data_IF_370476796507
#
_entry.id   IF_370476796507
#
_cell.length_a   1.000
_cell.length_b   1.000
_cell.length_c   1.000
_cell.angle_alpha   90.00
_cell.angle_beta   90.00
_cell.angle_gamma   90.00
#
_symmetry.space_group_name_H-M   'P 1'
#
loop_
_entity.id
_entity.type
_entity.pdbx_description
1 polymer ?
#
# COMPACT_ATOMS: atom_id res chain seq x y z
N UNK A 1 11.80 33.38 3.71
CA UNK A 1 12.55 32.24 4.46
C UNK A 1 11.86 31.18 3.66
N UNK A 2 12.31 30.67 2.34
CA UNK A 2 11.85 29.70 1.30
C UNK A 2 11.34 28.60 2.21
N UNK A 3 9.85 27.96 2.18
CA UNK A 3 9.62 26.50 2.87
C UNK A 3 10.25 25.92 1.65
N UNK A 4 10.09 26.30 0.29
CA UNK A 4 10.10 25.57 -0.93
C UNK A 4 11.97 24.48 -0.62
N UNK A 5 12.77 25.43 -0.08
CA UNK A 5 14.21 25.27 0.19
C UNK A 5 14.12 23.74 1.09
N UNK A 6 13.20 23.97 1.86
CA UNK A 6 13.15 22.98 3.18
C UNK A 6 12.41 21.98 2.79
N UNK A 7 11.58 21.48 1.68
CA UNK A 7 10.98 20.49 0.93
C UNK A 7 11.99 19.87 0.22
N UNK A 8 12.63 20.74 -1.08
CA UNK A 8 13.30 19.48 -1.67
C UNK A 8 14.78 19.20 -0.62
N UNK A 9 15.61 19.85 0.29
CA UNK A 9 16.36 18.83 1.05
C UNK A 9 15.35 17.49 1.88
N UNK A 10 14.54 18.19 2.45
CA UNK A 10 13.80 16.73 2.59
C UNK A 10 13.78 15.58 1.68
N UNK A 11 13.54 15.95 0.49
CA UNK A 11 13.47 15.00 -0.58
C UNK A 11 14.27 14.54 -1.05
N UNK A 12 15.86 14.72 -0.43
CA UNK A 12 16.80 14.53 -0.93
C UNK A 12 17.40 13.34 0.10
N UNK A 13 17.07 12.90 0.82
CA UNK A 13 17.50 12.58 1.91
C UNK A 13 16.59 11.78 2.66
N UNK A 14 15.37 11.64 2.80
CA UNK A 14 14.47 11.00 3.34
C UNK A 14 14.29 9.98 3.37
N UNK A 15 14.52 8.62 1.95
CA UNK A 15 14.70 7.40 2.26
C UNK A 15 14.75 6.99 3.77
N UNK A 16 16.28 7.33 4.67
CA UNK A 16 16.84 6.67 5.67
C UNK A 16 15.88 7.09 6.53
N UNK A 17 15.75 8.59 6.86
CA UNK A 17 14.66 9.28 8.13
C UNK A 17 13.34 8.00 7.44
N UNK A 18 12.74 8.13 6.99
CA UNK A 18 11.54 7.67 6.86
C UNK A 18 11.18 5.92 6.61
N UNK A 19 12.43 5.57 6.59
CA UNK A 19 12.57 3.87 6.53
C UNK A 19 12.86 3.85 7.90
N UNK A 20 13.61 4.37 8.61
CA UNK A 20 14.11 3.65 10.28
C UNK A 20 12.74 4.21 10.91
N UNK A 21 11.91 5.27 10.48
CA UNK A 21 10.46 6.24 11.27
C UNK A 21 9.69 5.02 11.27
N UNK A 22 9.46 4.17 10.04
CA UNK A 22 8.70 3.62 9.51
C UNK A 22 8.83 2.08 10.25
N UNK A 23 10.07 1.71 9.79
CA UNK A 23 10.58 -0.03 10.87
C UNK A 23 10.28 0.43 12.34
N UNK A 24 10.44 1.62 12.98
CA UNK A 24 10.24 1.34 14.31
C UNK A 24 8.65 1.50 14.53
N UNK A 25 7.96 1.88 13.80
CA UNK A 25 6.58 2.11 13.89
C UNK A 25 6.23 0.52 13.85
N UNK A 26 6.35 -0.22 13.09
CA UNK A 26 6.36 -2.10 12.96
C UNK A 26 6.64 -2.69 13.55
N UNK A 27 7.91 -2.31 14.10
CA UNK A 27 8.59 -2.80 15.23
C UNK A 27 8.62 -2.75 16.65
N UNK A 28 7.76 -1.60 17.01
CA UNK A 28 6.80 -0.91 18.29
C UNK A 28 5.38 -2.30 18.20
N UNK A 29 4.86 -2.39 17.03
CA UNK A 29 3.51 -3.22 16.73
C UNK A 29 4.31 -4.41 16.98
N UNK A 30 5.24 -5.60 16.38
CA UNK A 30 5.59 -6.16 16.08
C UNK A 30 6.01 -7.06 17.97
N UNK A 31 6.33 -5.56 18.74
CA UNK A 31 6.54 -6.10 20.32
C UNK A 31 5.00 -6.62 20.65
N UNK A 32 3.86 -4.96 20.51
CA UNK A 32 2.90 -4.89 21.70
C UNK A 32 2.42 -5.70 20.83
N UNK A 33 1.46 -6.12 19.74
CA UNK A 33 0.49 -7.34 19.55
C UNK A 33 1.28 -8.75 19.15
N UNK A 34 2.63 -8.80 19.10
CA UNK A 34 3.03 -10.44 19.24
C UNK A 34 3.53 -10.59 17.36
N UNK A 35 4.24 -10.77 17.08
CA UNK A 35 5.21 -11.85 15.90
C UNK A 35 3.79 -12.13 15.21
N UNK A 36 3.15 -12.88 15.35
CA UNK A 36 2.12 -13.52 14.37
C UNK A 36 0.77 -13.12 14.13
N UNK A 37 0.46 -11.62 14.91
CA UNK A 37 -0.14 -10.54 14.83
C UNK A 37 -0.08 -9.70 13.44
N UNK A 38 1.21 -8.99 13.60
CA UNK A 38 2.19 -8.31 12.85
C UNK A 38 1.92 -8.89 11.37
N UNK A 39 2.43 -10.49 11.23
CA UNK A 39 1.97 -11.09 9.99
C UNK A 39 0.69 -11.08 9.51
N UNK A 40 -0.13 -10.84 10.09
CA UNK A 40 -1.88 -11.32 10.06
C UNK A 40 -1.71 -9.54 9.47
N UNK A 41 -1.82 -8.92 10.78
CA UNK A 41 -2.03 -7.31 9.74
C UNK A 41 -1.20 -7.04 8.54
N UNK A 42 0.25 -7.67 8.27
CA UNK A 42 0.72 -6.94 7.18
C UNK A 42 0.57 -7.87 5.84
N UNK A 43 -0.28 -9.13 5.97
CA UNK A 43 -1.36 -9.66 4.83
C UNK A 43 -2.33 -9.12 4.51
N UNK A 44 -3.38 -8.77 5.68
CA UNK A 44 -4.48 -7.80 5.74
C UNK A 44 -4.52 -6.68 4.91
N UNK A 45 -3.63 -5.75 5.45
CA UNK A 45 -2.94 -4.61 4.67
C UNK A 45 -2.67 -4.77 3.71
N UNK A 46 -2.12 -5.82 2.64
CA UNK A 46 -1.55 -6.01 1.46
C UNK A 46 -2.73 -6.38 1.03
N UNK A 47 -3.52 -7.33 1.06
CA UNK A 47 -5.11 -7.96 0.58
C UNK A 47 -5.72 -6.33 0.58
N UNK A 48 -6.04 -5.52 1.78
CA UNK A 48 -6.75 -4.44 1.81
C UNK A 48 -6.47 -3.30 0.42
N UNK A 49 -4.67 -3.40 0.21
CA UNK A 49 -4.20 -2.23 -0.84
C UNK A 49 -4.91 -2.97 -1.91
N UNK A 50 -4.82 -4.21 -2.03
CA UNK A 50 -5.11 -4.79 -3.68
C UNK A 50 -6.65 -4.90 -4.11
N UNK A 51 -7.00 -5.04 -2.97
CA UNK A 51 -8.64 -4.71 -3.00
C UNK A 51 -9.23 -3.25 -3.32
N UNK A 52 -8.51 -2.50 -2.57
CA UNK A 52 -8.74 -1.40 -2.39
C UNK A 52 -8.50 0.05 -3.87
N UNK A 53 -7.17 -0.93 -4.10
CA UNK A 53 -6.24 -0.15 -5.75
C UNK A 53 -7.76 -1.17 -7.37
N UNK A 54 -8.20 -1.89 -6.81
CA UNK A 54 -9.04 -2.12 -7.93
C UNK A 54 -10.70 -2.15 -7.75
N UNK A 55 -10.79 -1.30 -6.31
CA UNK A 55 -12.29 -0.71 -6.37
C UNK A 55 -11.71 0.64 -6.80
N UNK A 56 -10.79 1.44 -6.60
CA UNK A 56 -10.40 2.98 -7.21
C UNK A 56 -10.20 3.02 -8.72
N UNK A 57 -9.64 1.76 -9.29
CA UNK A 57 -9.61 1.38 -10.56
C UNK A 57 -10.99 0.68 -10.73
N UNK A 58 -12.07 1.22 -10.70
CA UNK A 58 -13.49 0.93 -11.23
C UNK A 58 -13.60 0.50 -12.67
N UNK A 59 -12.65 1.19 -12.98
CA UNK A 59 -12.82 1.19 -14.32
C UNK A 59 -12.12 -0.14 -15.43
N UNK A 60 -10.94 0.11 -14.71
CA UNK A 60 -9.92 -1.50 -14.66
C UNK A 60 -10.97 -2.61 -14.43
N UNK A 61 -11.16 -2.79 -13.54
CA UNK A 61 -11.74 -3.94 -12.80
C UNK A 61 -13.28 -4.41 -13.49
N UNK A 62 -13.93 -3.24 -14.04
CA UNK A 62 -15.10 -3.63 -14.90
C UNK A 62 -14.80 -4.15 -16.21
N UNK A 63 -14.17 -3.49 -16.85
CA UNK A 63 -13.70 -3.84 -18.23
C UNK A 63 -12.55 -4.75 -17.91
N UNK A 64 -12.05 -5.31 -16.92
CA UNK A 64 -11.32 -6.92 -17.22
C UNK A 64 -12.88 -7.68 -16.30
N UNK A 65 -13.58 -7.46 -15.75
CA UNK A 65 -14.08 -8.41 -15.59
C UNK A 65 -15.27 -8.40 -17.24
N UNK A 66 -15.81 -7.54 -17.39
CA UNK A 66 -16.16 -8.03 -18.96
C UNK A 66 -15.63 -8.35 -19.90
N UNK A 67 -13.99 -8.58 -19.73
CA UNK A 67 -13.55 -9.06 -20.74
C UNK A 67 -13.52 -10.61 -20.70
N UNK A 68 -13.40 -10.91 -19.23
CA UNK A 68 -13.59 -12.27 -18.32
C UNK A 68 -15.02 -13.08 -18.88
N UNK A 69 -15.95 -12.14 -18.39
CA UNK A 69 -17.82 -12.84 -19.11
C UNK A 69 -17.76 -12.78 -20.76
N UNK A 70 -16.95 -11.65 -21.65
CA UNK A 70 -17.72 -11.87 -22.65
C UNK A 70 -16.59 -12.94 -23.31
N UNK A 71 -15.43 -13.58 -22.82
CA UNK A 71 -14.95 -14.93 -23.93
C UNK A 71 -15.40 -15.79 -22.84
N UNK A 72 -16.85 -15.97 -22.29
CA UNK A 72 -17.18 -17.27 -21.63
C UNK A 72 -18.46 -17.26 -22.43
N UNK A 73 -19.03 -16.10 -22.74
CA UNK A 73 -20.35 -16.17 -23.75
C UNK A 73 -20.36 -16.81 -24.90
N UNK A 74 -19.38 -16.34 -25.75
CA UNK A 74 -19.34 -17.25 -27.20
C UNK A 74 -19.30 -18.81 -26.85
N UNK A 75 -20.26 -19.51 -26.24
CA UNK A 75 -20.36 -21.02 -26.28
C UNK A 75 -21.84 -21.27 -26.86
#
# INVERSE_FOLDING_TARGET
MNKDKLMFFFINHHGKLIGTLIGFFIGILLITLGFFKTIVLLICSVIGYYIGKKVDNKEDVVEFIERILNIQGKK
#
